data_IF_341226474137
#
_entry.id   IF_341226474137
#
_cell.length_a   1.000
_cell.length_b   1.000
_cell.length_c   1.000
_cell.angle_alpha   90.00
_cell.angle_beta   90.00
_cell.angle_gamma   90.00
#
_symmetry.space_group_name_H-M   'P 1'
#
loop_
_entity.id
_entity.type
_entity.pdbx_description
1 polymer ?
#
# COMPACT_ATOMS: atom_id res chain seq x y z
N UNK A 1 22.80 9.29 -18.14
CA UNK A 1 23.47 9.95 -17.18
C UNK A 1 23.35 8.50 -16.27
N UNK A 2 24.72 7.80 -15.87
CA UNK A 2 25.05 6.37 -15.63
C UNK A 2 24.18 6.43 -14.13
N UNK A 3 23.05 5.11 -13.90
CA UNK A 3 22.58 5.07 -13.08
C UNK A 3 23.09 4.12 -11.84
N UNK A 4 24.36 4.13 -12.11
CA UNK A 4 25.29 2.90 -10.83
C UNK A 4 24.52 1.67 -10.83
N UNK A 5 23.83 1.22 -11.92
CA UNK A 5 23.53 -0.47 -12.00
C UNK A 5 24.42 -1.44 -11.69
N UNK A 6 24.09 -2.38 -10.66
CA UNK A 6 24.99 -3.41 -10.18
C UNK A 6 25.38 -4.30 -11.38
N UNK A 7 26.64 -4.74 -11.49
CA UNK A 7 27.57 -5.29 -12.53
C UNK A 7 27.23 -6.63 -12.74
N UNK A 8 26.14 -7.39 -12.56
CA UNK A 8 25.37 -8.68 -12.30
C UNK A 8 25.37 -8.76 -13.70
N UNK A 9 24.97 -9.92 -14.14
CA UNK A 9 24.82 -10.70 -15.57
C UNK A 9 23.82 -11.86 -15.28
N UNK A 10 22.05 -11.61 -15.54
CA UNK A 10 21.56 -10.12 -16.05
C UNK A 10 21.47 -9.34 -14.88
N UNK A 11 21.13 -8.57 -14.92
CA UNK A 11 20.56 -7.39 -14.09
C UNK A 11 19.36 -7.27 -13.92
N UNK A 12 19.22 -7.50 -12.72
CA UNK A 12 17.72 -7.76 -11.85
C UNK A 12 17.08 -6.91 -11.74
N UNK A 13 15.74 -6.53 -12.40
CA UNK A 13 14.97 -5.40 -11.88
C UNK A 13 13.52 -6.29 -11.33
N UNK A 14 12.82 -5.10 -10.13
CA UNK A 14 11.58 -5.78 -9.87
C UNK A 14 10.86 -4.82 -10.15
N UNK A 15 9.69 -5.20 -11.14
CA UNK A 15 8.64 -4.23 -11.36
C UNK A 15 7.58 -4.38 -10.04
N UNK A 16 7.05 -2.99 -9.54
CA UNK A 16 6.66 -2.49 -8.44
C UNK A 16 5.74 -1.51 -8.41
N UNK A 17 4.16 -1.39 -7.81
CA UNK A 17 4.05 -0.09 -7.81
C UNK A 17 4.53 0.94 -6.99
N UNK A 18 4.88 1.76 -7.48
CA UNK A 18 5.57 2.87 -6.66
C UNK A 18 5.04 3.81 -5.82
N UNK A 19 3.33 4.31 -6.64
CA UNK A 19 2.61 5.09 -6.09
C UNK A 19 0.97 4.43 -6.27
N UNK A 20 0.12 4.78 -4.95
CA UNK A 20 -0.96 4.02 -4.77
C UNK A 20 -1.91 5.14 -5.00
N UNK A 21 -3.21 4.05 -5.32
CA UNK A 21 -4.75 4.96 -5.28
C UNK A 21 -5.22 6.07 -3.81
N UNK A 22 -6.03 6.49 -4.29
CA UNK A 22 -6.91 7.55 -3.08
C UNK A 22 -7.73 6.44 -2.91
N UNK A 23 -8.10 5.80 -4.36
CA UNK A 23 -9.71 4.83 -4.10
C UNK A 23 -9.43 3.47 -5.24
N UNK A 24 -8.77 2.41 -4.65
CA UNK A 24 -8.58 1.09 -5.27
C UNK A 24 -9.64 0.54 -6.20
N UNK A 25 -11.00 0.73 -6.20
CA UNK A 25 -12.28 0.84 -6.81
C UNK A 25 -12.44 1.50 -7.85
N UNK A 26 -12.04 2.99 -7.53
CA UNK A 26 -12.68 3.73 -7.98
C UNK A 26 -11.04 4.05 -9.44
N UNK A 27 -9.66 3.65 -9.15
CA UNK A 27 -8.87 3.94 -9.71
C UNK A 27 -8.43 2.61 -10.60
N UNK A 28 -8.55 1.76 -9.88
CA UNK A 28 -8.01 0.18 -10.72
C UNK A 28 -8.84 0.01 -11.72
N UNK A 29 -8.76 0.22 -12.71
CA UNK A 29 -9.17 0.51 -13.83
C UNK A 29 -9.52 -1.21 -14.98
N UNK A 30 -7.83 -1.91 -14.85
CA UNK A 30 -7.50 -2.87 -15.56
C UNK A 30 -7.06 -4.41 -14.28
N UNK A 31 -8.19 -5.24 -14.65
CA UNK A 31 -7.76 -6.33 -13.86
C UNK A 31 -6.25 -7.10 -13.82
N UNK A 32 -5.37 -6.37 -14.62
CA UNK A 32 -4.15 -6.64 -14.41
C UNK A 32 -3.42 -5.83 -13.74
N UNK A 33 -3.84 -4.39 -13.37
CA UNK A 33 -3.31 -3.74 -12.71
C UNK A 33 -3.62 -3.60 -11.21
N UNK A 34 -4.90 -4.25 -11.02
CA UNK A 34 -5.71 -4.87 -10.00
C UNK A 34 -4.75 -5.96 -9.21
N UNK A 35 -4.64 -6.93 -10.15
CA UNK A 35 -3.69 -8.04 -10.21
C UNK A 35 -2.38 -7.70 -9.39
N UNK A 36 -1.43 -6.73 -9.64
CA UNK A 36 -0.26 -6.67 -9.30
C UNK A 36 -0.50 -5.92 -8.01
N UNK A 37 -1.45 -5.12 -8.08
CA UNK A 37 -1.72 -4.13 -6.57
C UNK A 37 -1.98 -5.17 -5.07
N UNK A 38 -2.78 -6.50 -5.63
CA UNK A 38 -3.53 -7.56 -4.71
C UNK A 38 -1.92 -8.02 -4.08
N UNK A 39 -0.86 -8.26 -5.34
CA UNK A 39 0.15 -9.42 -4.87
C UNK A 39 1.36 -8.74 -4.36
N UNK A 40 1.26 -7.40 -4.52
CA UNK A 40 2.31 -6.16 -3.87
C UNK A 40 1.57 -5.83 -2.11
N UNK A 41 0.37 -5.59 -2.22
CA UNK A 41 -0.23 -5.50 -0.85
C UNK A 41 0.01 -6.73 0.07
N UNK A 42 -0.66 -7.77 -0.45
CA UNK A 42 -0.48 -9.07 0.23
C UNK A 42 0.89 -9.30 0.59
N UNK A 43 1.82 -9.70 -0.30
CA UNK A 43 3.08 -9.60 0.50
C UNK A 43 3.66 -8.76 1.18
N UNK A 44 3.48 -7.66 1.29
CA UNK A 44 3.58 -6.52 2.14
C UNK A 44 2.81 -6.57 3.59
N UNK A 45 1.73 -6.98 3.30
CA UNK A 45 1.53 -7.59 4.87
C UNK A 45 2.04 -8.96 5.09
N UNK A 46 2.06 -9.75 4.21
CA UNK A 46 2.95 -10.87 4.99
C UNK A 46 4.61 -10.85 5.90
N UNK A 47 4.95 -9.79 4.86
CA UNK A 47 6.25 -9.20 5.74
C UNK A 47 6.71 -8.49 6.68
N UNK A 48 5.20 -8.12 6.88
CA UNK A 48 4.98 -7.14 7.98
C UNK A 48 5.36 -5.85 7.73
N UNK A 49 5.85 -5.32 6.45
CA UNK A 49 6.11 -4.71 5.91
C UNK A 49 4.49 -3.28 6.38
N UNK A 50 3.41 -3.56 6.03
CA UNK A 50 2.18 -3.13 6.53
C UNK A 50 1.86 -4.07 7.87
N UNK A 51 1.49 -3.26 9.11
CA UNK A 51 0.54 -3.63 10.12
C UNK A 51 -0.34 -3.89 9.66
N UNK A 52 -0.97 -5.36 10.08
CA UNK A 52 -2.30 -5.49 9.60
C UNK A 52 -2.97 -6.68 11.56
N UNK A 53 -4.03 -5.83 11.86
CA UNK A 53 -4.54 -6.64 12.60
C UNK A 53 -5.44 -8.11 12.58
N UNK A 54 -5.18 -8.50 14.02
CA UNK A 54 -5.27 -10.98 13.33
C UNK A 54 -7.11 -10.42 12.97
N UNK A 55 -8.15 -10.10 13.44
CA UNK A 55 -9.07 -10.42 13.05
C UNK A 55 -9.12 -9.96 11.21
N UNK A 56 -8.62 -8.41 10.73
CA UNK A 56 -8.26 -8.59 9.15
C UNK A 56 -7.65 -9.63 8.57
N UNK A 57 -6.65 -9.88 9.35
CA UNK A 57 -5.07 -11.01 8.47
C UNK A 57 -6.53 -12.26 8.09
N UNK A 58 -6.95 -12.56 9.16
CA UNK A 58 -7.77 -13.87 8.76
C UNK A 58 -8.84 -13.83 7.53
N UNK A 59 -9.17 -12.54 7.83
CA UNK A 59 -10.70 -11.99 6.69
C UNK A 59 -9.76 -11.87 5.20
N UNK A 60 -8.92 -11.42 5.32
CA UNK A 60 -8.07 -11.09 4.19
C UNK A 60 -7.43 -12.73 3.64
N UNK A 61 -6.70 -13.40 4.21
CA UNK A 61 -6.17 -14.58 3.95
C UNK A 61 -7.95 -15.74 3.02
N UNK A 62 -8.54 -15.24 3.82
CA UNK A 62 -9.55 -15.98 2.88
C UNK A 62 -10.49 -14.96 1.61
N UNK A 63 -10.10 -14.05 1.48
CA UNK A 63 -10.17 -13.34 0.43
C UNK A 63 -8.54 -14.11 -1.01
N UNK A 64 -7.94 -14.29 -0.32
CA UNK A 64 -6.59 -14.58 -1.24
C UNK A 64 -6.33 -15.74 -1.60
N UNK A 65 -7.22 -16.77 -0.74
CA UNK A 65 -7.94 -18.14 -1.10
C UNK A 65 -8.58 -18.34 -2.31
N UNK A 66 -9.89 -17.40 -1.79
CA UNK A 66 -10.73 -17.28 -2.90
C UNK A 66 -10.69 -17.09 -4.24
N UNK A 67 -9.41 -15.64 -4.33
CA UNK A 67 -8.62 -15.44 -5.71
C UNK A 67 -8.11 -16.15 -6.27
N UNK A 68 -7.32 -17.07 -5.55
CA UNK A 68 -6.35 -18.56 -5.55
C UNK A 68 -7.09 -19.27 -6.46
N UNK A 69 -8.23 -20.34 -5.26
CA UNK A 69 -8.48 -21.55 -5.41
C UNK A 69 -9.85 -21.36 -6.26
N UNK A 70 -10.60 -20.56 -6.37
CA UNK A 70 -12.27 -19.95 -6.47
C UNK A 70 -12.53 -20.29 -5.24
N UNK A 71 -14.37 -20.96 -5.66
CA UNK A 71 -15.10 -21.05 -4.83
C UNK A 71 -14.79 -22.40 -3.90
N UNK A 72 -15.57 -22.13 -2.58
CA UNK A 72 -14.80 -23.62 -2.05
C UNK A 72 -15.99 -24.50 -2.08
N UNK A 73 -15.51 -25.88 -1.80
CA UNK A 73 -16.31 -27.16 -2.54
C UNK A 73 -15.98 -28.07 -1.39
N UNK A 74 -16.97 -28.61 -0.39
CA UNK A 74 -16.71 -29.54 0.71
C UNK A 74 -16.09 -31.35 0.00
N UNK A 75 -16.14 -31.30 -1.22
CA UNK A 75 -15.81 -32.50 -1.72
C UNK A 75 -14.29 -32.62 -2.00
N UNK A 76 -14.18 -31.24 -2.33
CA UNK A 76 -12.99 -31.44 -3.11
C UNK A 76 -11.52 -30.90 -2.12
N UNK A 77 -11.76 -29.98 -1.10
CA UNK A 77 -11.75 -29.48 0.31
C UNK A 77 -10.66 -30.80 0.54
N UNK A 78 -9.58 -31.04 1.02
CA UNK A 78 -9.00 -31.92 2.21
C UNK A 78 -8.04 -30.96 3.16
N UNK A 79 -8.36 -31.16 4.37
CA UNK A 79 -7.61 -30.36 5.48
C UNK A 79 -6.16 -30.68 4.93
N UNK A 80 -5.40 -29.19 5.52
CA UNK A 80 -3.96 -29.45 5.16
C UNK A 80 -3.75 -28.86 3.45
N UNK A 81 -4.83 -28.46 2.70
CA UNK A 81 -4.74 -27.70 1.76
C UNK A 81 -4.07 -26.14 1.76
N UNK A 82 -4.83 -26.01 2.65
CA UNK A 82 -3.89 -24.28 2.71
C UNK A 82 -2.56 -24.49 3.73
N UNK A 83 -2.42 -25.34 4.24
CA UNK A 83 -0.81 -25.65 4.73
C UNK A 83 0.42 -25.55 4.27
N UNK A 84 0.31 -25.49 2.86
CA UNK A 84 1.78 -24.83 1.98
C UNK A 84 1.52 -23.47 1.73
N UNK A 85 0.81 -22.81 2.14
CA UNK A 85 0.57 -21.13 1.48
C UNK A 85 0.80 -20.18 2.92
N UNK A 86 1.31 -19.43 2.49
CA UNK A 86 1.41 -17.79 3.47
C UNK A 86 0.42 -16.81 3.41
N UNK A 87 -0.55 -16.82 4.40
CA UNK A 87 -1.83 -17.02 4.69
C UNK A 87 -1.73 -15.58 5.77
N UNK A 88 -1.03 -15.94 6.69
CA UNK A 88 -1.23 -15.18 8.26
C UNK A 88 0.18 -14.46 7.93
N UNK A 89 0.77 -12.80 8.35
CA UNK A 89 1.96 -12.83 9.05
C UNK A 89 1.90 -13.07 10.12
N UNK A 90 3.28 -13.62 10.58
CA UNK A 90 4.54 -14.33 11.03
C UNK A 90 3.75 -13.85 12.68
N UNK A 91 3.79 -12.55 13.13
CA UNK A 91 2.95 -12.00 13.78
C UNK A 91 2.16 -12.26 14.60
N UNK A 92 1.12 -12.77 13.97
CA UNK A 92 -0.12 -12.88 13.99
C UNK A 92 -0.56 -14.51 14.84
N UNK A 93 0.15 -15.34 14.31
CA UNK A 93 0.78 -16.46 14.08
C UNK A 93 0.81 -16.61 15.83
N UNK A 94 2.42 -15.72 15.77
CA UNK A 94 3.38 -15.91 17.06
C UNK A 94 1.84 -15.77 18.67
N UNK A 95 1.26 -14.51 18.03
CA UNK A 95 0.37 -13.59 19.38
C UNK A 95 -0.75 -14.78 19.92
N UNK A 96 -0.64 -15.99 19.21
CA UNK A 96 -2.06 -16.97 19.57
C UNK A 96 -1.38 -18.01 19.68
N UNK A 97 -1.80 -18.96 20.46
CA UNK A 97 -1.93 -20.33 20.80
C UNK A 97 -2.30 -21.03 20.06
N UNK A 98 -2.41 -20.91 18.49
CA UNK A 98 -3.23 -21.33 17.91
C UNK A 98 -2.57 -23.04 16.86
N UNK A 99 -2.58 -23.83 16.37
CA UNK A 99 -2.27 -24.45 15.80
C UNK A 99 -2.51 -24.37 13.77
N UNK A 100 -2.20 -24.71 12.86
CA UNK A 100 -1.92 -24.47 11.82
C UNK A 100 -3.34 -24.99 11.27
N UNK A 101 -3.62 -26.23 11.50
CA UNK A 101 -5.04 -26.57 10.94
C UNK A 101 -6.65 -25.83 12.21
N UNK A 102 -6.32 -25.08 13.01
CA UNK A 102 -7.10 -24.27 13.63
C UNK A 102 -6.75 -22.85 13.30
N UNK A 103 -5.99 -22.31 12.40
CA UNK A 103 -5.77 -20.76 11.70
C UNK A 103 -6.62 -21.54 10.09
N UNK A 104 -6.33 -22.30 9.45
CA UNK A 104 -6.86 -23.16 8.23
C UNK A 104 -8.29 -23.01 8.57
N UNK A 105 -9.25 -23.91 9.80
CA UNK A 105 -10.76 -23.65 9.96
C UNK A 105 -11.16 -22.50 10.04
N UNK A 106 -10.65 -21.37 11.16
CA UNK A 106 -11.11 -20.05 10.64
C UNK A 106 -10.83 -19.21 9.67
N UNK A 107 -9.94 -19.75 8.78
CA UNK A 107 -10.22 -18.77 7.03
C UNK A 107 -11.06 -19.70 6.97
N UNK A 108 -11.51 -21.03 6.87
CA UNK A 108 -12.36 -22.21 6.16
C UNK A 108 -13.88 -21.24 5.97
N UNK A 109 -14.42 -21.26 7.26
CA UNK A 109 -15.42 -20.05 7.63
C UNK A 109 -15.68 -19.65 6.95
N UNK A 110 -14.75 -18.14 6.84
CA UNK A 110 -14.93 -17.02 5.80
C UNK A 110 -14.92 -17.55 3.94
N UNK A 111 -14.01 -18.27 3.84
CA UNK A 111 -14.02 -18.62 2.23
C UNK A 111 -15.05 -19.83 1.83
N UNK A 112 -16.32 -20.10 3.04
CA UNK A 112 -17.05 -20.32 2.39
C UNK A 112 -18.57 -19.81 2.13
N UNK A 113 -18.14 -18.46 2.78
CA UNK A 113 -18.79 -17.10 2.67
C UNK A 113 -18.77 -16.63 1.43
N UNK A 114 -17.87 -16.57 0.89
CA UNK A 114 -17.50 -16.25 -0.74
C UNK A 114 -17.83 -16.87 -1.78
N UNK A 115 -18.58 -17.95 -1.59
CA UNK A 115 -18.90 -18.53 -2.84
C UNK A 115 -19.90 -17.85 -4.07
N UNK A 116 -19.28 -17.88 -5.12
CA UNK A 116 -19.59 -16.85 -6.22
C UNK A 116 -19.12 -15.89 -6.30
N UNK A 117 -18.15 -15.33 -5.64
CA UNK A 117 -17.10 -14.43 -6.05
C UNK A 117 -16.53 -14.70 -6.96
N UNK A 118 -16.64 -13.89 -7.84
CA UNK A 118 -15.16 -14.28 -8.82
C UNK A 118 -13.46 -13.77 -8.44
N UNK A 119 -12.71 -14.03 -9.45
CA UNK A 119 -10.98 -13.73 -8.72
C UNK A 119 -11.02 -12.42 -8.38
N UNK A 120 -11.29 -11.84 -9.54
CA UNK A 120 -11.45 -10.45 -9.81
C UNK A 120 -11.87 -9.70 -8.59
N UNK A 121 -12.84 -10.10 -8.28
CA UNK A 121 -13.54 -9.38 -7.23
C UNK A 121 -13.31 -9.85 -5.68
N UNK A 122 -12.61 -10.93 -5.44
CA UNK A 122 -12.15 -11.06 -4.44
C UNK A 122 -10.46 -10.29 -4.19
N UNK A 123 -10.13 -10.31 -4.94
CA UNK A 123 -8.75 -9.66 -5.34
C UNK A 123 -8.79 -7.57 -5.12
N UNK A 124 -10.45 -7.43 -5.15
CA UNK A 124 -10.80 -5.63 -5.29
C UNK A 124 -11.34 -5.65 -3.78
N UNK A 125 -11.98 -7.06 -3.03
CA UNK A 125 -12.45 -6.70 -1.74
C UNK A 125 -11.57 -6.93 -0.70
N UNK A 126 -10.46 -7.47 -1.02
CA UNK A 126 -8.74 -7.68 -0.29
C UNK A 126 -8.68 -6.15 -0.18
N UNK A 127 -8.34 -6.19 -1.69
CA UNK A 127 -7.56 -4.56 -1.54
C UNK A 127 -8.56 -3.16 -0.90
N UNK A 128 -9.79 -3.09 -1.15
CA UNK A 128 -11.02 -2.54 -0.15
C UNK A 128 -10.68 -2.25 1.16
N UNK A 129 -10.03 -3.75 1.60
CA UNK A 129 -9.83 -3.62 3.41
C UNK A 129 -8.65 -2.97 3.66
N UNK A 130 -7.78 -3.74 2.78
CA UNK A 130 -6.32 -3.29 3.12
C UNK A 130 -5.95 -1.81 3.00
N UNK A 131 -6.86 -0.78 2.10
CA UNK A 131 -6.49 0.43 1.74
C UNK A 131 -6.60 1.26 3.18
N UNK A 132 -7.61 1.02 4.16
CA UNK A 132 -8.03 1.20 5.05
C UNK A 132 -7.27 1.26 6.48
N UNK A 133 -6.03 0.13 6.06
CA UNK A 133 -4.78 0.09 7.21
C UNK A 133 -4.09 1.17 7.46
N UNK A 134 -3.98 1.80 8.32
CA UNK A 134 -2.73 3.07 8.60
C UNK A 134 -1.56 3.05 7.94
N UNK A 135 -0.87 1.91 7.68
CA UNK A 135 0.92 1.46 7.13
C UNK A 135 0.28 1.42 5.59
N UNK A 136 -0.97 1.57 4.82
CA UNK A 136 -1.26 1.28 3.73
C UNK A 136 -0.68 2.65 2.67
N UNK A 137 -0.08 2.11 1.84
CA UNK A 137 0.84 3.52 0.81
C UNK A 137 1.44 4.32 1.37
N UNK A 138 2.23 4.19 2.84
CA UNK A 138 2.96 5.04 3.65
C UNK A 138 4.14 4.86 3.22
N UNK A 139 5.03 5.89 2.46
CA UNK A 139 6.61 5.21 2.63
C UNK A 139 7.47 6.42 3.60
N UNK A 140 7.69 4.80 4.63
CA UNK A 140 8.55 5.80 6.28
C UNK A 140 9.98 6.28 5.97
N UNK A 141 10.02 7.35 6.04
CA UNK A 141 11.38 8.07 5.61
C UNK A 141 12.09 8.70 7.41
N UNK A 142 13.03 7.86 8.02
CA UNK A 142 13.97 8.19 9.49
C UNK A 142 14.31 9.93 9.52
N UNK A 143 13.84 11.10 9.93
CA UNK A 143 14.23 12.56 10.42
C UNK A 143 14.43 12.91 11.47
N UNK A 144 15.06 13.81 11.38
CA UNK A 144 14.90 14.70 13.32
C UNK A 144 14.27 16.15 12.96
N UNK A 145 13.78 16.90 14.17
CA UNK A 145 13.51 17.69 14.19
C UNK A 145 14.42 18.50 14.34
N UNK A 146 14.00 19.75 14.71
CA UNK A 146 15.22 21.26 14.83
C UNK A 146 16.00 21.18 16.35
N UNK A 147 15.63 20.66 17.12
CA UNK A 147 15.64 19.48 18.26
C UNK A 147 16.45 18.17 18.11
N UNK A 148 17.05 17.80 17.13
CA UNK A 148 17.45 16.74 17.47
C UNK A 148 16.48 15.21 17.82
N UNK A 149 15.43 15.83 17.85
CA UNK A 149 14.03 14.61 18.28
C UNK A 149 14.19 13.46 17.13
N UNK A 150 14.68 12.22 16.90
CA UNK A 150 14.25 11.51 15.84
C UNK A 150 12.49 11.35 16.07
N UNK A 151 12.05 11.11 14.56
CA UNK A 151 10.81 11.16 14.00
C UNK A 151 10.38 10.22 12.80
N UNK A 152 9.64 9.77 12.34
CA UNK A 152 9.18 9.61 11.22
C UNK A 152 8.49 10.58 10.02
N UNK A 153 8.77 10.24 8.73
CA UNK A 153 7.92 11.35 7.66
C UNK A 153 7.13 10.03 7.25
N UNK A 154 5.93 9.96 6.51
CA UNK A 154 5.22 9.23 5.97
C UNK A 154 5.10 9.96 4.42
N UNK A 155 5.08 9.50 3.45
CA UNK A 155 4.59 10.51 1.84
C UNK A 155 3.69 9.74 1.87
N UNK A 156 2.21 10.00 1.26
CA UNK A 156 1.57 8.98 0.74
C UNK A 156 0.46 9.48 -0.35
N UNK A 157 -0.09 8.94 -1.04
CA UNK A 157 -1.31 9.62 -1.90
C UNK A 157 -2.00 10.89 -1.50
N UNK A 158 -2.58 11.06 -0.24
CA UNK A 158 -3.03 12.16 0.40
C UNK A 158 -1.90 13.29 0.82
N UNK A 159 -0.77 13.07 1.17
CA UNK A 159 -0.19 14.24 1.79
C UNK A 159 1.21 13.60 2.46
N UNK A 160 1.76 14.61 3.62
CA UNK A 160 2.66 14.20 4.34
C UNK A 160 2.13 13.99 5.54
N UNK A 161 2.60 13.16 6.65
CA UNK A 161 2.75 12.68 7.75
C UNK A 161 3.80 12.58 8.61
N UNK A 162 3.88 13.08 9.87
CA UNK A 162 4.98 13.12 10.75
C UNK A 162 5.09 12.02 12.08
N UNK A 163 5.60 11.50 12.20
CA UNK A 163 5.10 10.52 13.35
C UNK A 163 5.95 10.47 14.66
N UNK A 164 5.59 9.79 15.79
CA UNK A 164 6.86 9.83 16.61
C UNK A 164 7.75 8.35 16.23
N UNK A 165 8.61 8.44 17.24
CA UNK A 165 9.66 7.17 17.07
C UNK A 165 9.50 5.99 16.68
N UNK A 166 8.59 5.69 18.38
CA UNK A 166 7.39 4.29 18.45
C UNK A 166 6.21 4.24 18.03
N UNK A 167 5.69 5.29 17.07
CA UNK A 167 4.41 4.66 16.99
C UNK A 167 4.33 4.83 15.18
N UNK A 168 4.61 4.06 14.21
CA UNK A 168 3.85 4.35 12.87
C UNK A 168 2.68 4.75 12.35
N UNK A 169 1.55 3.88 13.07
CA UNK A 169 0.30 3.84 12.83
C UNK A 169 0.03 5.32 13.08
N UNK A 170 -0.19 6.22 13.81
CA UNK A 170 -0.74 7.43 14.19
C UNK A 170 0.03 8.53 13.97
N UNK A 171 0.17 9.57 12.99
CA UNK A 171 1.04 10.43 12.74
C UNK A 171 0.06 11.58 13.69
N UNK A 172 1.28 12.22 13.96
CA UNK A 172 1.03 13.63 15.10
C UNK A 172 0.43 14.47 14.47
N UNK A 173 1.15 15.01 12.82
CA UNK A 173 1.02 16.18 12.53
C UNK A 173 0.95 15.87 10.96
N UNK A 174 -0.10 15.81 10.14
CA UNK A 174 -0.81 15.99 8.95
C UNK A 174 -0.26 16.92 7.96
N UNK A 175 -0.18 17.10 6.73
CA UNK A 175 -0.23 18.22 6.04
C UNK A 175 -0.51 17.38 4.58
N UNK A 176 -1.84 17.61 4.21
CA UNK A 176 -2.66 17.37 2.74
C UNK A 176 -2.26 17.97 1.95
N UNK A 177 -1.72 17.59 0.58
CA UNK A 177 -1.30 17.92 -0.29
C UNK A 177 -1.78 19.30 -1.08
N UNK A 178 -3.09 19.53 -1.02
CA UNK A 178 -3.91 20.84 -1.14
C UNK A 178 -3.59 21.96 0.26
N UNK A 179 -2.50 21.93 1.10
CA UNK A 179 -2.18 22.68 1.86
C UNK A 179 -1.06 23.37 1.66
N UNK A 180 -0.12 22.15 0.58
CA UNK A 180 1.18 22.22 0.17
C UNK A 180 1.47 23.43 -0.26
N UNK A 181 2.28 24.39 -0.52
CA UNK A 181 2.57 25.30 -1.52
C UNK A 181 3.68 25.04 -2.19
N UNK A 182 4.75 24.64 -1.50
CA UNK A 182 6.44 23.99 -1.92
C UNK A 182 7.07 23.20 -0.82
N UNK A 183 7.80 21.68 -1.68
CA UNK A 183 8.76 21.09 -0.62
C UNK A 183 10.19 21.56 -1.33
N UNK A 184 10.83 21.96 -0.49
CA UNK A 184 12.01 22.15 -1.42
C UNK A 184 13.22 21.26 -0.14
N UNK A 185 14.77 20.60 -0.74
CA UNK A 185 15.90 20.69 0.32
C UNK A 185 16.63 21.67 0.41
N UNK A 186 17.53 21.72 1.20
CA UNK A 186 18.99 22.12 0.88
C UNK A 186 20.33 21.85 1.61
N UNK A 187 20.79 20.97 1.27
CA UNK A 187 21.92 19.38 1.79
C UNK A 187 20.91 18.67 2.53
N UNK A 188 20.96 18.96 3.71
CA UNK A 188 20.10 17.63 4.67
C UNK A 188 19.05 18.38 5.11
N UNK A 189 18.79 19.60 4.96
CA UNK A 189 17.64 20.56 5.38
C UNK A 189 16.11 20.97 4.52
N UNK A 190 15.32 19.91 4.94
CA UNK A 190 13.91 20.00 4.12
C UNK A 190 12.90 21.03 4.66
N UNK A 191 12.18 21.97 3.59
CA UNK A 191 11.41 23.04 4.12
C UNK A 191 9.79 22.42 3.33
N UNK A 192 8.88 22.34 3.91
CA UNK A 192 7.64 22.17 3.38
C UNK A 192 7.01 23.66 3.81
N UNK A 193 7.01 24.34 2.73
CA UNK A 193 5.99 25.56 2.79
C UNK A 193 4.31 25.23 2.49
N UNK A 194 3.52 25.98 3.64
CA UNK A 194 2.16 25.98 3.58
C UNK A 194 1.61 27.18 2.20
N UNK A 195 0.31 26.87 1.82
CA UNK A 195 -0.03 27.69 1.39
C UNK A 195 -0.58 29.19 1.74
N UNK A 196 -1.50 28.58 2.84
CA UNK A 196 -1.48 30.00 3.65
C UNK A 196 0.18 30.90 4.45
N UNK A 197 0.38 31.80 3.89
CA UNK A 197 1.85 32.90 3.87
C UNK A 197 1.82 33.20 5.06
N UNK A 198 0.66 33.30 5.97
CA UNK A 198 1.08 33.86 7.71
C UNK A 198 1.26 32.15 8.44
N UNK A 199 0.84 30.98 8.08
CA UNK A 199 1.34 29.39 8.66
C UNK A 199 3.32 29.46 8.20
N UNK A 200 3.75 28.99 9.27
CA UNK A 200 5.43 28.97 9.78
C UNK A 200 5.33 27.76 8.54
N UNK A 201 6.33 27.95 8.04
CA UNK A 201 7.45 26.49 7.38
C UNK A 201 7.36 25.60 8.07
N UNK A 202 7.20 24.32 7.97
CA UNK A 202 7.56 23.09 8.28
C UNK A 202 9.07 23.15 8.07
N UNK A 203 10.05 22.62 9.12
CA UNK A 203 11.32 22.21 8.68
C UNK A 203 11.89 20.86 9.74
N UNK A 204 12.41 20.37 8.75
CA UNK A 204 12.88 18.71 9.30
C UNK A 204 14.48 18.71 9.07
N UNK A 205 15.15 17.77 9.01
CA UNK A 205 16.58 16.99 8.81
C UNK A 205 16.90 15.95 8.35
N UNK A 206 17.04 15.31 7.29
CA UNK A 206 17.57 14.30 7.15
C UNK A 206 18.94 13.63 6.78
N UNK A 207 19.86 12.89 7.30
CA UNK A 207 20.91 12.30 6.80
C UNK A 207 21.67 12.43 5.68
N UNK A 208 20.67 11.54 5.00
CA UNK A 208 21.50 10.91 3.65
C UNK A 208 20.77 11.63 2.52
N UNK A 209 22.24 12.45 1.56
CA UNK A 209 21.43 13.18 0.53
C UNK A 209 20.75 12.21 -0.64
N UNK A 210 20.55 11.28 -0.55
CA UNK A 210 20.14 9.98 -1.63
C UNK A 210 18.96 10.19 -0.97
N UNK A 211 18.46 9.60 0.03
CA UNK A 211 17.19 10.00 0.43
C UNK A 211 16.44 10.69 0.51
N UNK A 212 17.44 12.33 0.75
CA UNK A 212 16.39 13.50 -0.20
C UNK A 212 15.87 13.62 -1.37
N UNK A 213 16.82 13.11 -2.47
CA UNK A 213 16.50 13.16 -3.54
C UNK A 213 15.13 12.02 -3.67
N UNK A 214 14.76 11.25 -3.12
CA UNK A 214 13.84 10.04 -2.88
C UNK A 214 12.59 10.50 -2.07
N UNK A 215 12.94 11.41 -1.10
CA UNK A 215 11.64 11.81 -0.74
C UNK A 215 10.99 12.96 -1.51
N UNK A 216 11.86 13.96 -1.86
CA UNK A 216 11.28 14.97 -2.82
C UNK A 216 10.94 14.16 -4.47
N UNK A 217 11.20 12.88 -4.70
CA UNK A 217 10.89 12.70 -6.04
C UNK A 217 9.38 11.87 -5.89
N UNK A 218 9.12 11.01 -4.34
CA UNK A 218 7.91 10.66 -3.96
C UNK A 218 7.29 11.59 -3.66
N UNK A 219 7.34 13.02 -3.43
CA UNK A 219 6.07 13.98 -2.89
C UNK A 219 5.86 14.57 -4.27
N UNK A 220 6.75 14.66 -5.38
CA UNK A 220 6.68 15.49 -6.32
C UNK A 220 5.71 14.57 -7.25
N UNK A 221 5.87 12.92 -7.45
CA UNK A 221 4.57 11.92 -7.91
C UNK A 221 3.18 12.12 -7.31
N UNK A 222 3.34 12.21 -6.21
CA UNK A 222 2.42 11.63 -5.01
C UNK A 222 1.27 13.47 -5.31
N UNK A 223 1.90 14.35 -5.00
CA UNK A 223 1.37 15.72 -5.56
C UNK A 223 1.01 15.65 -7.07
N UNK A 224 1.51 15.61 -8.11
CA UNK A 224 0.78 15.33 -9.49
C UNK A 224 -0.14 14.31 -9.63
N UNK A 225 0.13 13.01 -8.91
CA UNK A 225 -0.92 11.98 -9.36
C UNK A 225 -2.43 12.87 -8.22
N UNK A 226 -1.90 13.35 -7.18
CA UNK A 226 -3.05 13.71 -6.54
C UNK A 226 -4.02 15.33 -7.07
N UNK A 227 -2.92 16.14 -7.94
CA UNK A 227 -3.73 17.04 -9.45
C UNK A 227 -4.20 16.75 -10.08
N UNK A 228 -4.00 15.28 -10.67
CA UNK A 228 -4.35 14.55 -11.81
C UNK A 228 -5.91 14.19 -11.31
N UNK A 229 -6.12 13.37 -9.92
CA UNK A 229 -7.21 13.15 -9.77
C UNK A 229 -8.71 14.43 -9.51
N UNK A 230 -8.13 15.26 -9.43
CA UNK A 230 -9.09 16.27 -9.31
C UNK A 230 -9.52 17.15 -11.03
N UNK A 231 -9.31 16.88 -11.62
CA UNK A 231 -9.28 16.79 -13.04
C UNK A 231 -10.02 15.70 -13.58
N UNK A 232 -11.05 16.29 -14.28
CA UNK A 232 -12.02 15.58 -15.70
C UNK A 232 -10.79 14.16 -16.14
N UNK A 233 -11.18 12.80 -16.22
CA UNK A 233 -10.34 11.53 -17.19
C UNK A 233 -10.55 12.49 -18.19
N UNK A 234 -9.31 11.89 -18.54
CA UNK A 234 -8.19 12.32 -20.07
C UNK A 234 -9.08 11.63 -21.03
N UNK A 235 -9.48 11.55 -21.92
CA UNK A 235 -10.29 10.98 -22.80
C UNK A 235 -9.54 9.51 -23.45
N UNK A 236 -8.04 9.06 -23.27
CA UNK A 236 -7.53 7.93 -23.05
C UNK A 236 -7.97 7.10 -21.99
N UNK A 237 -8.14 7.53 -20.25
CA UNK A 237 -8.63 7.34 -19.65
C UNK A 237 -10.28 6.36 -19.55
N UNK A 238 -11.07 7.65 -19.94
CA UNK A 238 -12.40 6.63 -20.52
C UNK A 238 -12.33 6.11 -21.06
N UNK A 239 -11.74 5.76 -22.53
CA UNK A 239 -11.32 4.43 -23.48
C UNK A 239 -10.77 3.49 -22.74
N UNK A 240 -10.39 3.27 -21.48
CA UNK A 240 -9.92 2.40 -21.20
C UNK A 240 -10.56 1.88 -20.21
N UNK A 241 -11.83 2.68 -19.30
CA UNK A 241 -12.79 2.28 -18.33
C UNK A 241 -13.52 2.16 -19.12
N UNK A 242 -13.61 2.10 -20.74
CA UNK A 242 -15.17 1.48 -20.84
C UNK A 242 -14.64 0.22 -21.75
N UNK A 243 -13.64 -0.17 -22.16
CA UNK A 243 -12.71 -1.34 -22.21
C UNK A 243 -12.91 -2.26 -21.69
N UNK A 244 -12.31 -1.98 -20.57
CA UNK A 244 -12.25 -3.04 -19.45
C UNK A 244 -13.62 -3.06 -18.73
N UNK A 245 -14.34 -2.56 -19.05
CA UNK A 245 -15.87 -2.70 -18.46
C UNK A 245 -16.51 -3.83 -19.85
N UNK A 246 -16.49 -3.63 -21.00
CA UNK A 246 -16.75 -4.14 -22.33
C UNK A 246 -16.06 -5.88 -22.12
N UNK A 247 -14.67 -5.76 -21.73
CA UNK A 247 -14.17 -6.89 -21.21
C UNK A 247 -14.40 -7.80 -19.85
N UNK A 248 -15.02 -7.29 -18.83
CA UNK A 248 -15.77 -8.09 -17.71
C UNK A 248 -16.76 -8.50 -18.21
N UNK A 249 -17.39 -7.87 -19.28
CA UNK A 249 -18.94 -8.26 -19.84
C UNK A 249 -18.88 -9.68 -20.32
N UNK A 250 -17.71 -10.03 -21.21
CA UNK A 250 -17.47 -11.16 -22.42
C UNK A 250 -17.50 -11.83 -21.25
#
# INVERSE_FOLDING_TARGET
>A
RDQNLPKEDPVQFTFLAKFYPEDVAEELVQDVTQHLFFLQVKQAILSMDIYCPPEASVLLASYAVQAKYGDYDEQTYTPGMLASEDLLPQRVIDQYQMTSEMWEERIKVWYADHRGMSRDEAEMEYLKITQDLDMYGVNYFPIANKKDSELWLGVTALGLNIYEKENQLTPKISFPWSEIRNISFDDKKFTIKPVDKAAPNFVFLSHKLRMNKLILELCIGNHDLFMRRRRPDPMDLQQMRTQAKEEKLR
#
